data_IF_084847107405
#
_entry.id   IF_084847107405
#
_cell.length_a   1.000
_cell.length_b   1.000
_cell.length_c   1.000
_cell.angle_alpha   90.00
_cell.angle_beta   90.00
_cell.angle_gamma   90.00
#
_symmetry.space_group_name_H-M   'P 1'
#
loop_
_entity.id
_entity.type
_entity.pdbx_description
1 polymer ?
#
# COMPACT_ATOMS: atom_id res chain seq x y z
N UNK A 1 -18.74 11.04 -6.70
CA UNK A 1 -18.57 12.55 -5.92
C UNK A 1 -18.15 13.25 -6.69
N UNK A 2 -18.53 13.99 -7.26
CA UNK A 2 -17.96 14.97 -8.65
C UNK A 2 -16.68 15.62 -7.81
N UNK A 3 -17.03 15.82 -6.64
CA UNK A 3 -15.68 16.53 -5.61
C UNK A 3 -14.72 16.19 -5.87
N UNK A 4 -14.71 14.79 -5.57
CA UNK A 4 -13.12 13.90 -5.67
C UNK A 4 -12.25 13.69 -7.09
N UNK A 5 -13.34 14.15 -8.24
CA UNK A 5 -13.00 14.16 -9.74
C UNK A 5 -12.39 15.61 -9.99
N UNK A 6 -12.88 16.45 -9.66
CA UNK A 6 -11.96 18.01 -9.48
C UNK A 6 -10.93 17.91 -9.05
N UNK A 7 -10.72 17.88 -7.53
CA UNK A 7 -9.53 17.57 -6.82
C UNK A 7 -8.28 16.83 -7.35
N UNK A 8 -9.26 15.76 -8.33
CA UNK A 8 -7.83 14.97 -8.67
C UNK A 8 -7.21 15.64 -9.93
N UNK A 9 -8.23 16.28 -10.35
CA UNK A 9 -7.59 16.55 -11.70
C UNK A 9 -7.18 18.16 -11.35
N UNK A 10 -7.39 18.89 -10.67
CA UNK A 10 -6.61 20.09 -10.10
C UNK A 10 -5.40 19.39 -9.75
N UNK A 11 -5.20 18.73 -9.22
CA UNK A 11 -3.89 17.83 -8.51
C UNK A 11 -2.68 17.53 -9.53
N UNK A 12 -3.48 16.95 -10.65
CA UNK A 12 -2.82 16.73 -11.89
C UNK A 12 -2.13 17.16 -12.64
N UNK A 13 -3.12 18.76 -12.88
CA UNK A 13 -2.70 19.81 -13.50
C UNK A 13 -1.41 21.09 -12.86
N UNK A 14 -1.55 21.36 -11.51
CA UNK A 14 -0.36 21.62 -10.78
C UNK A 14 0.68 20.96 -10.60
N UNK A 15 1.06 19.13 -10.70
CA UNK A 15 1.92 18.57 -10.81
C UNK A 15 2.08 18.03 -12.06
N UNK A 16 1.49 18.10 -13.17
CA UNK A 16 1.58 17.49 -14.73
C UNK A 16 3.03 17.95 -15.35
N UNK A 17 3.27 18.83 -14.62
CA UNK A 17 4.24 19.34 -15.81
C UNK A 17 6.10 19.46 -14.85
N UNK A 18 5.71 18.43 -13.77
CA UNK A 18 6.39 18.34 -13.03
C UNK A 18 7.86 17.88 -13.77
N UNK A 19 9.36 18.08 -13.05
CA UNK A 19 10.91 17.51 -13.96
C UNK A 19 10.54 16.35 -13.02
N UNK A 20 11.29 15.20 -13.78
CA UNK A 20 11.90 14.15 -12.99
C UNK A 20 12.76 14.83 -11.39
N UNK A 21 13.38 15.73 -11.50
CA UNK A 21 14.11 16.26 -10.51
C UNK A 21 13.25 17.01 -9.23
N UNK A 22 11.91 17.24 -9.67
CA UNK A 22 10.71 17.95 -9.02
C UNK A 22 10.15 16.13 -8.11
N UNK A 23 10.10 15.56 -9.07
CA UNK A 23 9.60 13.85 -8.45
C UNK A 23 10.59 13.36 -7.66
N UNK A 24 11.39 13.17 -7.63
CA UNK A 24 12.44 12.70 -6.79
C UNK A 24 12.74 13.20 -5.44
N UNK A 25 12.15 14.25 -4.73
CA UNK A 25 12.10 14.63 -3.84
C UNK A 25 10.57 13.97 -2.92
N UNK A 26 9.96 13.21 -4.08
CA UNK A 26 8.69 13.07 -3.16
C UNK A 26 9.09 11.73 -2.58
N UNK A 27 8.33 11.10 -1.46
CA UNK A 27 8.50 9.94 -0.70
C UNK A 27 7.18 9.60 -0.49
N UNK A 28 6.97 8.21 -1.52
CA UNK A 28 5.43 7.81 -1.38
C UNK A 28 5.48 6.66 -0.04
N UNK A 29 4.39 6.65 0.48
CA UNK A 29 4.15 5.25 1.71
C UNK A 29 2.72 4.81 1.58
N UNK A 30 2.64 3.74 1.74
CA UNK A 30 1.11 3.11 1.99
C UNK A 30 1.09 2.11 3.01
N UNK A 31 -0.60 1.56 3.32
CA UNK A 31 -0.40 0.14 4.10
C UNK A 31 -1.02 -0.76 3.05
N UNK A 32 -0.52 -2.03 2.74
CA UNK A 32 -0.68 -2.68 1.47
C UNK A 32 -1.04 -4.26 2.84
N UNK A 33 -2.45 -5.30 2.48
CA UNK A 33 -2.21 -6.28 3.00
C UNK A 33 -2.25 -7.45 2.16
N UNK A 34 -1.33 -8.56 2.86
CA UNK A 34 -0.65 -9.36 2.07
C UNK A 34 -1.98 -10.38 2.72
N UNK A 35 -2.70 -11.20 1.98
CA UNK A 35 -3.10 -12.49 2.45
C UNK A 35 -2.53 -14.09 2.30
N UNK A 36 -2.62 -14.24 3.46
CA UNK A 36 -1.99 -15.73 3.44
C UNK A 36 -2.14 -16.77 2.90
N UNK A 37 -3.87 -16.57 2.35
CA UNK A 37 -4.69 -17.39 1.61
C UNK A 37 -5.28 -17.08 0.74
N UNK A 38 -5.40 -17.44 -0.12
CA UNK A 38 -6.16 -16.94 -1.82
C UNK A 38 -7.57 -16.66 -1.06
N UNK A 39 -8.02 -15.42 -1.26
CA UNK A 39 -9.60 -14.85 -1.38
C UNK A 39 -10.54 -15.57 -2.50
N UNK A 40 -9.83 -16.02 -3.40
CA UNK A 40 -10.87 -15.68 -5.03
C UNK A 40 -11.58 -17.05 -4.72
N UNK A 41 -11.30 -17.50 -3.54
CA UNK A 41 -12.10 -18.81 -3.44
C UNK A 41 -11.81 -19.96 -4.77
N UNK A 42 -11.01 -19.52 -5.38
CA UNK A 42 -10.73 -20.51 -6.41
C UNK A 42 -9.63 -21.47 -6.48
N UNK A 43 -9.78 -22.33 -6.02
CA UNK A 43 -8.97 -23.63 -6.42
C UNK A 43 -8.38 -23.93 -7.62
N UNK A 44 -7.18 -23.65 -7.71
CA UNK A 44 -6.40 -23.61 -9.49
C UNK A 44 -6.51 -25.35 -9.75
N UNK A 45 -7.49 -25.42 -10.70
CA UNK A 45 -7.02 -27.01 -10.88
C UNK A 45 -6.40 -27.29 -12.13
N UNK A 46 -5.95 -27.99 -12.85
CA UNK A 46 -5.36 -28.54 -13.97
C UNK A 46 -6.44 -29.78 -14.07
N UNK A 47 -7.40 -29.62 -15.25
CA UNK A 47 -8.36 -30.70 -15.40
C UNK A 47 -8.35 -30.66 -17.68
N UNK A 48 -8.22 -32.30 -17.54
CA UNK A 48 -8.81 -32.45 -18.88
C UNK A 48 -10.14 -31.88 -19.14
N UNK A 49 -10.42 -31.87 -20.20
CA UNK A 49 -11.75 -30.97 -20.86
C UNK A 49 -13.33 -31.52 -20.31
N UNK A 50 -12.96 -32.14 -19.57
CA UNK A 50 -14.60 -33.13 -18.95
C UNK A 50 -14.88 -33.12 -17.69
N UNK A 51 -16.12 -32.10 -17.00
CA UNK A 51 -16.52 -32.27 -16.06
C UNK A 51 -16.96 -30.90 -15.00
N UNK A 52 -17.68 -30.39 -15.40
CA UNK A 52 -18.35 -28.40 -14.79
C UNK A 52 -19.09 -28.98 -13.74
N UNK A 53 -18.54 -29.60 -12.56
CA UNK A 53 -18.66 -29.43 -11.24
C UNK A 53 -18.23 -29.22 -9.99
N UNK A 54 -17.76 -27.58 -10.16
CA UNK A 54 -17.13 -27.15 -8.85
C UNK A 54 -17.49 -25.89 -8.25
N UNK A 55 -18.28 -26.01 -7.71
CA UNK A 55 -18.77 -25.49 -6.61
C UNK A 55 -17.79 -25.45 -5.62
N UNK A 56 -16.76 -24.67 -5.34
CA UNK A 56 -15.98 -24.11 -4.29
C UNK A 56 -17.26 -23.46 -3.01
N UNK A 57 -17.14 -24.23 -2.16
CA UNK A 57 -17.80 -22.73 -0.91
C UNK A 57 -16.90 -22.06 -0.76
N UNK A 58 -17.95 -20.67 0.09
CA UNK A 58 -17.44 -19.58 -0.12
C UNK A 58 -16.98 -19.59 1.09
N UNK A 59 -15.43 -19.23 1.24
CA UNK A 59 -14.93 -18.90 2.63
C UNK A 59 -15.91 -17.26 3.05
N UNK A 60 -16.32 -17.16 4.20
CA UNK A 60 -17.11 -16.66 4.95
C UNK A 60 -16.28 -15.97 6.20
N UNK A 61 -14.77 -16.66 6.40
CA UNK A 61 -13.95 -16.20 7.47
C UNK A 61 -13.15 -15.05 7.40
N UNK A 62 -12.40 -14.37 8.34
CA UNK A 62 -11.55 -13.63 8.36
C UNK A 62 -10.29 -14.32 7.43
N UNK A 63 -9.94 -13.59 6.38
CA UNK A 63 -8.74 -13.92 5.63
C UNK A 63 -7.45 -13.62 6.52
N UNK A 64 -6.88 -14.66 7.04
CA UNK A 64 -5.68 -13.92 7.83
C UNK A 64 -4.61 -13.37 6.51
N UNK A 65 -4.25 -12.45 7.08
CA UNK A 65 -3.16 -11.61 6.72
C UNK A 65 -2.05 -10.87 7.27
N UNK A 66 -1.35 -10.11 6.46
CA UNK A 66 -0.10 -9.20 7.05
C UNK A 66 -0.42 -8.17 6.63
N UNK A 67 -0.16 -7.47 7.21
CA UNK A 67 -0.50 -5.85 7.23
C UNK A 67 1.06 -5.33 7.21
N UNK A 68 1.17 -4.66 6.07
CA UNK A 68 2.95 -3.83 6.22
C UNK A 68 2.68 -2.52 5.97
N UNK A 69 3.65 -1.79 5.95
CA UNK A 69 3.91 -0.50 5.51
C UNK A 69 5.36 -0.41 5.08
N UNK A 70 5.31 0.68 4.67
CA UNK A 70 6.64 0.99 4.19
C UNK A 70 6.63 2.43 3.55
N UNK A 71 7.66 2.81 2.63
CA UNK A 71 8.24 4.21 1.83
C UNK A 71 8.76 3.90 0.80
N UNK A 72 8.63 4.62 -0.22
CA UNK A 72 9.25 4.50 -1.46
C UNK A 72 9.73 5.85 -1.64
N UNK A 73 11.13 5.90 -1.84
CA UNK A 73 11.67 7.61 -2.38
C UNK A 73 12.25 7.27 -3.44
N UNK A 74 12.92 7.94 -4.84
CA UNK A 74 13.55 7.94 -5.46
C UNK A 74 15.24 7.26 -5.22
N UNK A 75 15.55 7.79 -4.16
CA UNK A 75 16.87 7.48 -3.73
C UNK A 75 17.53 6.02 -2.09
N UNK A 76 15.75 6.33 -2.12
CA UNK A 76 16.18 5.37 -0.88
C UNK A 76 14.47 4.62 -0.96
N UNK A 77 14.61 3.49 0.28
CA UNK A 77 13.53 2.86 1.34
C UNK A 77 13.48 2.76 2.21
N UNK A 78 12.18 2.76 2.78
CA UNK A 78 12.19 2.03 4.51
C UNK A 78 12.68 1.06 4.52
N UNK A 79 12.92 0.20 6.00
CA UNK A 79 12.56 -1.26 6.22
C UNK A 79 10.84 -0.92 6.41
N UNK A 80 10.37 -2.06 5.64
CA UNK A 80 9.26 -2.60 5.87
C UNK A 80 8.96 -3.58 7.21
N UNK A 81 7.69 -2.85 7.70
CA UNK A 81 7.05 -2.50 9.06
C UNK A 81 5.81 -3.76 8.87
N UNK A 82 6.36 -4.29 9.99
CA UNK A 82 4.65 -5.14 10.02
C UNK A 82 3.69 -4.61 10.89
N UNK A 83 2.51 -4.27 10.60
CA UNK A 83 1.39 -3.45 11.25
C UNK A 83 0.53 -4.97 12.10
N UNK A 84 0.84 -5.34 13.35
CA UNK A 84 -0.53 -5.62 14.28
C UNK A 84 -1.45 -5.60 14.84
N UNK A 85 -2.33 -5.64 14.08
CA UNK A 85 -4.04 -5.47 14.60
C UNK A 85 -4.34 -3.98 13.66
N UNK A 86 -5.21 -3.35 14.33
CA UNK A 86 -5.76 -2.05 13.71
C UNK A 86 -4.90 -0.71 13.48
N UNK A 87 -4.66 -0.14 12.64
CA UNK A 87 -4.17 0.87 13.19
C UNK A 87 -5.00 1.98 13.19
N UNK A 88 -4.57 2.90 14.45
CA UNK A 88 -4.84 4.07 14.82
C UNK A 88 -3.66 5.59 14.92
N UNK A 89 -4.44 6.39 15.00
CA UNK A 89 -3.92 7.71 14.63
C UNK A 89 -2.33 7.54 15.55
N UNK A 90 -2.64 7.40 16.63
CA UNK A 90 -1.73 7.49 17.56
C UNK A 90 -0.58 6.44 17.70
N UNK A 91 -1.37 5.29 17.11
CA UNK A 91 0.14 4.38 16.66
C UNK A 91 0.68 4.26 15.64
N UNK A 92 0.10 5.03 14.71
CA UNK A 92 0.89 5.73 13.22
C UNK A 92 1.92 6.70 13.68
N UNK A 93 1.95 7.27 14.82
CA UNK A 93 2.64 8.71 15.17
C UNK A 93 4.09 7.91 15.82
N UNK A 94 3.35 7.24 16.80
CA UNK A 94 4.45 6.54 17.78
C UNK A 94 5.18 5.19 17.00
N UNK A 95 4.70 4.49 16.34
CA UNK A 95 4.90 2.88 15.67
C UNK A 95 5.78 3.57 14.43
N UNK A 96 5.27 3.68 13.71
CA UNK A 96 5.85 4.40 12.09
C UNK A 96 6.63 5.86 11.97
N UNK A 97 5.81 6.88 12.46
CA UNK A 97 6.41 8.18 11.98
C UNK A 97 8.19 8.76 13.09
N UNK A 98 7.33 8.09 14.13
CA UNK A 98 8.56 8.86 15.24
C UNK A 98 9.94 7.91 15.13
N UNK A 99 10.07 6.09 14.75
CA UNK A 99 10.74 5.94 14.68
C UNK A 99 11.57 5.50 13.45
N UNK A 100 10.73 5.67 11.85
CA UNK A 100 11.06 5.65 10.61
C UNK A 100 10.67 6.70 9.37
N UNK A 101 9.84 6.78 9.74
CA UNK A 101 9.72 8.46 9.12
C UNK A 101 10.77 9.81 9.26
N UNK A 102 11.22 9.93 10.63
CA UNK A 102 12.00 11.04 11.10
C UNK A 102 13.79 10.75 10.53
N UNK A 103 14.11 9.62 11.13
CA UNK A 103 15.37 8.78 10.55
C UNK A 103 14.85 8.97 9.09
N UNK A 104 14.38 8.58 8.62
CA UNK A 104 14.25 8.33 6.65
C UNK A 104 14.22 10.23 6.26
N UNK A 105 13.66 10.94 6.62
CA UNK A 105 13.96 12.41 6.35
C UNK A 105 15.36 13.14 6.94
N UNK A 106 15.90 12.48 7.86
CA UNK A 106 17.44 12.82 8.17
C UNK A 106 17.72 12.64 6.87
N UNK A 107 17.94 11.57 6.48
CA UNK A 107 18.81 10.97 5.50
C UNK A 107 18.45 11.52 3.97
N UNK A 108 17.15 12.12 3.70
CA UNK A 108 16.86 12.77 2.78
C UNK A 108 16.73 14.12 2.93
N UNK A 109 17.90 14.91 2.98
CA UNK A 109 17.39 16.15 2.98
C UNK A 109 16.74 16.78 1.80
N UNK A 110 15.69 17.46 2.10
CA UNK A 110 14.75 18.15 1.55
C UNK A 110 13.92 17.33 0.68
N UNK A 111 13.39 16.47 0.96
CA UNK A 111 12.71 15.09 0.66
C UNK A 111 11.03 15.82 1.50
N UNK A 112 10.31 15.71 0.55
CA UNK A 112 8.14 15.63 0.79
C UNK A 112 8.35 14.45 1.05
N UNK A 113 7.60 14.66 2.18
CA UNK A 113 6.64 13.34 3.13
C UNK A 113 5.11 14.02 2.82
#
# INVERSE_FOLDING_TARGET
MPTHRCLRLEWCHTRGHWSAAEWNWIVFHDESRFNLSSDDNRVRVWRPVVNSASLSQRHTAPTVGVMVWDTVAYSALSPIIFIRGIMAAQRYVHDILQPHVLLLMQRLPGAIF
#
